data_IF_062954992936
#
_entry.id   IF_062954992936
#
_cell.length_a   1.000
_cell.length_b   1.000
_cell.length_c   1.000
_cell.angle_alpha   90.00
_cell.angle_beta   90.00
_cell.angle_gamma   90.00
#
_symmetry.space_group_name_H-M   'P 1'
#
loop_
_entity.id
_entity.type
_entity.pdbx_description
1 polymer ?
#
# COMPACT_ATOMS: atom_id res chain seq x y z
N UNK A 1 9.91 -5.49 -12.00
CA UNK A 1 9.38 -5.08 -10.78
C UNK A 1 10.89 -4.87 -9.72
N UNK A 2 12.12 -5.70 -10.06
CA UNK A 2 13.27 -5.51 -9.39
C UNK A 2 14.06 -4.25 -8.98
N UNK A 3 13.77 -3.87 -10.05
CA UNK A 3 13.85 -2.16 -9.76
C UNK A 3 13.34 -1.44 -9.20
N UNK A 4 12.06 -1.18 -8.88
CA UNK A 4 11.50 -0.37 -7.58
C UNK A 4 11.95 -1.08 -6.34
N UNK A 5 12.05 -2.16 -6.11
CA UNK A 5 12.78 -2.79 -4.68
C UNK A 5 14.54 -2.53 -4.23
N UNK A 6 15.14 -2.22 -5.43
CA UNK A 6 16.43 -1.93 -5.42
C UNK A 6 16.54 -0.44 -5.14
N UNK A 7 15.14 0.23 -5.88
CA UNK A 7 15.63 2.06 -5.54
C UNK A 7 14.95 2.43 -4.23
N UNK A 8 14.01 1.65 -3.85
CA UNK A 8 13.25 1.65 -2.50
C UNK A 8 14.64 1.75 -1.67
N UNK A 9 15.21 0.35 -1.20
CA UNK A 9 16.44 0.02 -0.70
C UNK A 9 17.20 0.85 -0.66
N UNK A 10 18.05 1.64 -2.07
CA UNK A 10 18.90 2.37 -2.14
C UNK A 10 18.56 3.62 -1.27
N UNK A 11 17.61 4.58 -1.66
CA UNK A 11 16.81 5.40 -0.66
C UNK A 11 16.14 5.31 0.51
N UNK A 12 16.52 4.00 1.01
CA UNK A 12 16.32 3.55 2.59
C UNK A 12 14.70 3.86 2.44
N UNK A 13 13.82 3.92 1.34
CA UNK A 13 12.22 3.85 1.72
C UNK A 13 11.71 2.77 2.10
N UNK A 14 10.75 2.69 3.57
CA UNK A 14 10.12 1.64 4.08
C UNK A 14 9.02 1.66 3.81
N UNK A 15 8.14 0.98 2.98
CA UNK A 15 6.94 0.59 2.62
C UNK A 15 6.37 0.24 3.26
N UNK A 16 5.11 -0.32 3.52
CA UNK A 16 3.28 -0.63 4.45
C UNK A 16 2.74 -0.58 3.66
N UNK A 17 2.54 -2.34 3.53
CA UNK A 17 0.91 -2.58 2.32
C UNK A 17 0.09 -3.37 3.48
N UNK A 18 -0.96 -2.72 3.31
CA UNK A 18 -2.18 -3.31 4.13
C UNK A 18 -2.78 -4.18 2.34
N UNK A 19 -3.41 -5.77 2.45
CA UNK A 19 -3.78 -6.55 1.73
C UNK A 19 -4.31 -7.51 2.07
N UNK A 20 -5.12 -8.20 1.51
CA UNK A 20 -6.50 -9.02 1.78
C UNK A 20 -5.74 -10.17 2.44
N UNK A 21 -6.35 -10.78 3.36
CA UNK A 21 -6.26 -12.09 3.95
C UNK A 21 -7.19 -12.79 3.11
N UNK A 22 -6.15 -13.52 2.37
CA UNK A 22 -6.40 -14.81 1.49
C UNK A 22 -5.14 -15.49 1.09
N UNK A 23 -5.91 -17.41 0.87
CA UNK A 23 -4.80 -18.03 0.60
C UNK A 23 -3.73 -17.75 -0.54
N UNK A 24 -4.26 -16.71 -1.67
CA UNK A 24 -3.78 -16.82 -2.91
C UNK A 24 -3.57 -15.62 -3.04
N UNK A 25 -3.12 -14.38 -2.10
CA UNK A 25 -2.80 -13.17 -1.84
C UNK A 25 -1.28 -12.91 -2.53
N UNK A 26 -1.00 -12.41 -3.78
CA UNK A 26 0.36 -11.96 -4.22
C UNK A 26 1.21 -11.18 -3.23
N UNK A 27 2.00 -11.93 -2.48
CA UNK A 27 3.18 -11.00 -1.43
C UNK A 27 4.58 -11.13 -2.51
N UNK A 28 5.80 -10.31 -2.72
CA UNK A 28 6.72 -10.27 -2.91
C UNK A 28 7.14 -11.39 -2.29
N UNK A 29 8.74 -12.10 -2.77
CA UNK A 29 9.49 -12.23 -1.68
C UNK A 29 10.12 -11.42 -1.01
N UNK A 30 10.45 -11.55 0.32
CA UNK A 30 11.39 -10.95 1.36
C UNK A 30 13.09 -10.65 1.19
N UNK A 31 13.64 -11.53 0.04
CA UNK A 31 14.85 -11.39 -0.06
C UNK A 31 14.56 -10.37 -1.69
N UNK A 32 13.38 -10.25 -2.08
CA UNK A 32 13.61 -8.88 -2.90
C UNK A 32 13.14 -7.86 -2.35
N UNK A 33 11.99 -7.83 -1.52
CA UNK A 33 11.18 -6.86 -0.92
C UNK A 33 11.63 -6.40 0.97
N UNK A 34 12.94 -6.19 0.93
CA UNK A 34 13.40 -6.14 1.96
C UNK A 34 13.09 -5.19 3.08
N UNK A 35 12.25 -4.13 2.28
CA UNK A 35 11.95 -2.89 3.12
C UNK A 35 10.01 -2.84 2.74
N UNK A 36 9.71 -3.95 2.59
CA UNK A 36 8.31 -3.61 2.41
C UNK A 36 7.97 -4.58 3.57
N UNK A 37 6.73 -4.08 4.73
CA UNK A 37 6.09 -4.69 5.52
C UNK A 37 4.38 -4.88 5.00
N UNK A 38 4.35 -6.42 5.39
CA UNK A 38 3.11 -6.56 5.02
C UNK A 38 1.66 -6.53 6.35
N UNK A 39 0.71 -6.16 6.28
CA UNK A 39 -0.42 -6.73 7.31
C UNK A 39 -1.82 -6.80 6.36
N UNK A 40 -2.46 -7.82 7.10
CA UNK A 40 -3.49 -8.42 6.17
C UNK A 40 -5.32 -7.91 7.21
N UNK A 41 -6.17 -7.69 6.02
CA UNK A 41 -7.80 -7.52 6.61
C UNK A 41 -8.24 -8.78 6.00
N UNK A 42 -9.37 -8.27 6.37
CA UNK A 42 -10.77 -9.53 5.73
C UNK A 42 -10.98 -8.67 4.84
N UNK A 43 -11.45 -9.87 3.89
CA UNK A 43 -11.80 -8.89 2.82
C UNK A 43 -12.92 -8.06 2.01
N UNK A 44 -14.29 -7.82 3.12
CA UNK A 44 -15.26 -7.32 3.63
C UNK A 44 -14.54 -5.67 3.87
N UNK A 45 -13.35 -5.50 4.90
CA UNK A 45 -12.67 -4.69 4.91
C UNK A 45 -11.92 -3.62 3.97
N UNK A 46 -12.20 -4.50 2.87
CA UNK A 46 -11.44 -4.05 1.69
C UNK A 46 -11.78 -2.39 0.94
N UNK A 47 -11.43 -1.50 0.58
CA UNK A 47 -12.06 -0.61 -0.81
C UNK A 47 -11.64 -1.13 -1.82
N UNK A 48 -12.79 -0.95 -3.21
CA UNK A 48 -12.58 -1.62 -4.54
C UNK A 48 -11.34 -1.04 -5.10
N UNK A 49 -10.60 0.32 -4.29
CA UNK A 49 -9.51 1.16 -5.33
C UNK A 49 -8.23 0.64 -4.19
N UNK A 50 -7.04 0.86 -4.58
CA UNK A 50 -5.72 0.71 -4.51
C UNK A 50 -5.30 2.73 -4.04
N UNK A 51 -5.26 2.53 -2.87
CA UNK A 51 -4.62 4.08 -2.27
C UNK A 51 -3.29 3.78 -1.58
N UNK A 52 -2.59 4.62 -2.51
CA UNK A 52 -0.62 4.67 -2.15
C UNK A 52 -0.80 6.46 -1.74
N UNK A 53 -0.26 6.41 -0.58
CA UNK A 53 0.11 7.78 0.22
C UNK A 53 1.53 8.13 0.48
N UNK A 54 2.00 8.92 -0.39
CA UNK A 54 3.73 9.46 -0.23
C UNK A 54 4.07 10.67 -0.08
N UNK A 55 4.80 11.04 0.71
CA UNK A 55 4.83 12.57 0.86
C UNK A 55 4.25 13.31 1.19
N UNK A 56 3.67 14.48 -0.03
CA UNK A 56 2.45 15.23 0.55
C UNK A 56 1.72 14.76 -0.71
N UNK A 57 1.16 13.96 -1.27
CA UNK A 57 0.90 12.99 -2.24
C UNK A 57 0.29 11.96 -1.98
N UNK A 58 -1.39 11.37 -2.55
CA UNK A 58 -2.16 10.42 -2.95
C UNK A 58 -1.91 9.75 -4.40
N UNK A 59 -2.05 8.83 -5.05
CA UNK A 59 -2.54 7.92 -5.36
C UNK A 59 -3.84 6.99 -5.53
N UNK A 60 -5.05 7.53 -6.30
CA UNK A 60 -6.20 6.35 -6.27
C UNK A 60 -6.37 5.54 -7.37
N UNK A 61 -6.25 4.11 -7.40
CA UNK A 61 -6.14 3.45 -8.86
C UNK A 61 -7.60 2.56 -9.09
N UNK A 62 -7.63 2.63 -9.53
CA UNK A 62 -8.66 1.41 -9.71
C UNK A 62 -8.33 0.41 -11.28
N UNK A 63 -8.57 -0.73 -11.10
CA UNK A 63 -7.87 -1.36 -11.75
C UNK A 63 -9.27 -2.08 -12.34
N UNK A 64 -10.21 -1.72 -12.54
CA UNK A 64 -11.66 -2.21 -13.54
C UNK A 64 -10.66 -1.76 -14.92
N UNK A 65 -11.72 -1.98 -15.69
CA UNK A 65 -11.39 -1.44 -17.47
C UNK A 65 -12.63 -0.55 -17.94
N UNK A 66 -11.86 1.26 -17.90
CA UNK A 66 -10.43 1.01 -18.13
C UNK A 66 -9.90 1.44 -16.60
N UNK A 67 -8.70 1.17 -16.57
CA UNK A 67 -7.89 1.43 -15.68
C UNK A 67 -8.07 2.93 -15.47
N UNK A 68 -8.06 3.27 -14.22
CA UNK A 68 -8.15 4.82 -13.65
C UNK A 68 -7.17 5.26 -12.73
N UNK A 69 -6.29 5.72 -12.76
CA UNK A 69 -5.42 6.60 -11.92
C UNK A 69 -5.71 7.82 -11.51
N UNK A 70 -5.91 8.45 -9.96
CA UNK A 70 -6.26 9.46 -10.07
C UNK A 70 -5.00 10.06 -9.12
N UNK A 71 -4.47 11.44 -8.84
CA UNK A 71 -2.85 11.75 -7.90
C UNK A 71 -2.96 12.79 -8.12
N UNK A 72 -3.15 13.13 -6.59
CA UNK A 72 -3.78 14.66 -6.04
C UNK A 72 -2.29 14.74 -4.98
N UNK A 73 -1.73 15.83 -5.53
CA UNK A 73 -0.49 16.53 -4.76
C UNK A 73 -1.47 17.65 -3.70
N UNK A 74 -1.10 17.23 -2.24
CA UNK A 74 -2.34 18.01 -1.38
C UNK A 74 -1.55 17.75 -0.03
N UNK A 75 -0.92 18.84 1.16
CA UNK A 75 0.08 17.86 2.05
C UNK A 75 -1.41 17.59 3.26
N UNK A 76 -3.10 18.14 3.15
CA UNK A 76 -3.74 18.05 4.22
C UNK A 76 -4.08 16.65 3.81
N UNK A 77 -4.54 16.61 2.72
CA UNK A 77 -5.23 15.15 2.27
C UNK A 77 -4.55 14.18 2.18
N UNK A 78 -3.10 14.32 1.84
CA UNK A 78 -1.66 13.20 2.00
C UNK A 78 -2.15 12.40 3.73
N UNK A 79 -2.27 13.72 4.13
CA UNK A 79 -1.86 13.37 6.27
C UNK A 79 -3.35 13.05 6.26
N UNK A 80 -4.50 13.09 5.94
CA UNK A 80 -5.96 12.88 6.11
C UNK A 80 -5.50 11.10 6.10
N UNK A 81 -5.33 11.23 4.74
CA UNK A 81 -5.37 9.50 4.33
C UNK A 81 -4.23 8.92 4.76
N UNK A 82 -3.34 9.26 5.44
CA UNK A 82 -2.00 8.95 6.37
C UNK A 82 -2.70 8.17 7.35
N UNK A 83 -3.24 9.28 8.00
CA UNK A 83 -3.90 8.78 9.16
C UNK A 83 -4.88 7.77 9.40
N UNK A 84 -6.25 8.23 8.27
CA UNK A 84 -6.57 6.78 7.58
C UNK A 84 -5.93 5.27 7.66
N UNK A 85 -4.83 5.53 6.93
CA UNK A 85 -3.69 4.17 6.77
C UNK A 85 -3.26 3.78 8.19
N UNK A 86 -2.54 4.80 9.16
CA UNK A 86 -2.54 4.05 10.57
C UNK A 86 -3.82 3.68 11.37
N UNK A 87 -4.63 4.20 11.17
CA UNK A 87 -6.11 2.98 11.68
C UNK A 87 -5.87 2.06 11.10
N UNK A 88 -5.64 1.61 9.87
CA UNK A 88 -6.37 0.34 9.18
C UNK A 88 -4.95 -0.24 9.52
N UNK A 89 -3.65 0.06 9.85
CA UNK A 89 -2.67 -0.45 9.70
C UNK A 89 -2.59 -1.12 11.14
N UNK A 90 -2.88 -0.20 12.20
CA UNK A 90 -3.35 -0.73 13.59
C UNK A 90 -4.10 -2.44 13.70
N UNK A 91 -5.16 -1.87 13.06
CA UNK A 91 -6.00 -3.27 13.10
C UNK A 91 -5.87 -4.16 12.36
N UNK A 92 -4.93 -4.04 11.27
CA UNK A 92 -4.40 -5.21 10.28
C UNK A 92 -3.96 -6.35 11.02
N UNK A 93 -4.03 -7.38 10.62
CA UNK A 93 -3.19 -8.48 11.08
C UNK A 93 -1.55 -8.63 10.57
N UNK A 94 -0.72 -9.25 11.16
CA UNK A 94 0.49 -9.29 10.93
C UNK A 94 0.70 -11.08 10.11
N UNK A 95 0.07 -11.97 10.18
CA UNK A 95 -0.49 -12.76 10.09
C UNK A 95 -1.28 -13.24 8.54
N UNK A 96 -0.85 -14.26 7.83
CA UNK A 96 -1.91 -14.20 6.34
C UNK A 96 -2.69 -15.33 7.30
#
# INVERSE_FOLDING_TARGET
MKQLFRDLKKNKIKERVITAKKKDVFLFDKNVAQTTEYRFLEEKQFNPTNTFVYGDAITIVSWGTPITAIMIRNATIAETYKNHFEYLWKMASKNL
#
